data_IF_629066802858
#
_entry.id   IF_629066802858
#
_cell.length_a   1.000
_cell.length_b   1.000
_cell.length_c   1.000
_cell.angle_alpha   90.00
_cell.angle_beta   90.00
_cell.angle_gamma   90.00
#
_symmetry.space_group_name_H-M   'P 1'
#
loop_
_entity.id
_entity.type
_entity.pdbx_description
1 polymer ?
#
# COMPACT_ATOMS: atom_id res chain seq x y z
N UNK A 1 27.32 -24.92 4.71
CA UNK A 1 27.27 -23.17 4.61
C UNK A 1 26.49 -22.92 3.63
N UNK A 2 25.85 -24.07 3.00
CA UNK A 2 25.11 -23.83 1.69
C UNK A 2 23.56 -23.17 2.19
N UNK A 3 22.96 -23.31 3.23
CA UNK A 3 21.53 -23.10 3.42
C UNK A 3 21.19 -21.24 3.36
N UNK A 4 21.74 -20.81 3.38
CA UNK A 4 21.43 -19.14 3.26
C UNK A 4 21.45 -18.45 2.10
N UNK A 5 21.91 -18.83 0.88
CA UNK A 5 22.14 -18.25 -0.35
C UNK A 5 20.39 -18.59 -0.98
N UNK A 6 20.01 -19.37 -0.50
CA UNK A 6 18.52 -19.93 -1.01
C UNK A 6 17.99 -19.10 -0.36
N UNK A 7 17.62 -18.65 0.95
CA UNK A 7 16.88 -17.75 2.19
C UNK A 7 17.32 -16.84 1.42
N UNK A 8 18.28 -16.52 1.00
CA UNK A 8 18.66 -14.35 0.28
C UNK A 8 18.05 -14.43 -0.98
N UNK A 9 17.75 -15.99 -1.39
CA UNK A 9 16.94 -15.65 -3.32
C UNK A 9 15.33 -15.40 -2.62
N UNK A 10 15.05 -16.29 -1.75
CA UNK A 10 13.73 -16.11 -1.08
C UNK A 10 13.14 -14.70 -0.85
N UNK A 11 13.88 -13.93 -0.22
CA UNK A 11 13.67 -13.11 0.51
C UNK A 11 13.60 -11.43 -0.49
N UNK A 12 14.55 -11.86 -1.70
CA UNK A 12 14.71 -10.85 -2.91
C UNK A 12 13.42 -10.03 -3.38
N UNK A 13 11.99 -10.32 -3.81
CA UNK A 13 11.07 -10.24 -4.41
C UNK A 13 10.80 -8.69 -3.79
N UNK A 14 10.44 -8.33 -2.09
CA UNK A 14 9.76 -7.83 -2.00
C UNK A 14 11.05 -6.05 -1.80
N UNK A 15 12.38 -6.79 -1.08
CA UNK A 15 13.31 -5.77 -1.02
C UNK A 15 13.92 -4.98 -2.29
N UNK A 16 13.75 -5.98 -3.72
CA UNK A 16 14.11 -5.78 -5.26
C UNK A 16 13.26 -4.65 -5.66
N UNK A 17 11.72 -4.66 -5.12
CA UNK A 17 10.69 -3.76 -5.43
C UNK A 17 10.68 -2.26 -5.02
N UNK A 18 11.24 -2.84 -3.68
CA UNK A 18 11.45 -1.08 -2.88
C UNK A 18 12.41 -0.92 -3.14
N UNK A 19 13.58 -1.37 -3.18
CA UNK A 19 14.70 -0.73 -3.74
C UNK A 19 14.48 -0.06 -4.78
N UNK A 20 13.75 -0.65 -6.54
CA UNK A 20 13.82 -0.32 -6.80
C UNK A 20 12.92 1.33 -7.19
N UNK A 21 11.59 0.94 -6.58
CA UNK A 21 10.72 2.55 -6.02
C UNK A 21 11.30 3.65 -5.50
N UNK A 22 12.17 3.45 -4.67
CA UNK A 22 12.89 4.30 -3.91
C UNK A 22 13.98 4.64 -4.95
N UNK A 23 14.84 3.91 -5.55
CA UNK A 23 15.90 4.39 -6.76
C UNK A 23 14.85 5.19 -7.66
N UNK A 24 13.58 5.12 -7.95
CA UNK A 24 12.91 5.74 -9.13
C UNK A 24 12.66 6.71 -8.85
N UNK A 25 12.17 7.12 -7.09
CA UNK A 25 12.01 8.56 -6.41
C UNK A 25 13.11 9.65 -6.50
N UNK A 26 14.39 8.92 -6.28
CA UNK A 26 15.21 9.70 -5.84
C UNK A 26 15.56 10.00 -6.85
N UNK A 27 15.67 9.15 -8.55
CA UNK A 27 15.87 10.04 -9.58
C UNK A 27 14.68 11.14 -10.48
N UNK A 28 13.71 10.79 -9.60
CA UNK A 28 12.36 12.18 -10.08
C UNK A 28 12.73 13.16 -8.90
N UNK A 29 13.19 12.97 -8.10
CA UNK A 29 13.50 13.98 -7.08
C UNK A 29 12.03 14.91 -5.99
N UNK A 30 10.91 13.56 -6.27
CA UNK A 30 9.65 13.77 -5.40
C UNK A 30 9.83 13.64 -4.06
N UNK A 31 9.57 14.36 -3.34
CA UNK A 31 9.57 14.38 -1.73
C UNK A 31 8.15 13.10 -1.18
N UNK A 32 8.33 12.73 -0.35
CA UNK A 32 6.99 12.17 0.15
C UNK A 32 5.56 12.72 0.41
N UNK A 33 6.04 14.08 0.79
CA UNK A 33 4.14 14.54 0.58
C UNK A 33 3.99 15.09 -1.04
N UNK A 34 5.23 15.47 -2.12
CA UNK A 34 4.53 15.68 -3.28
C UNK A 34 4.01 14.65 -3.98
N UNK A 35 4.54 13.11 -3.99
CA UNK A 35 4.27 11.93 -4.20
C UNK A 35 2.68 11.40 -3.78
N UNK A 36 2.49 12.06 -2.42
CA UNK A 36 1.34 11.73 -2.00
C UNK A 36 -0.02 12.47 -2.65
N UNK A 37 0.25 13.57 -2.48
CA UNK A 37 -0.06 14.53 -3.68
C UNK A 37 -0.98 14.50 -5.02
N UNK A 38 0.15 13.55 -5.55
CA UNK A 38 0.15 13.43 -6.88
C UNK A 38 -0.42 11.74 -7.45
N UNK A 39 -0.88 11.42 -6.35
CA UNK A 39 -1.01 9.88 -6.27
C UNK A 39 -2.59 9.06 -5.51
N UNK A 40 -2.76 10.41 -5.13
CA UNK A 40 -4.06 9.83 -4.19
C UNK A 40 -3.86 9.02 -2.98
N UNK A 41 -3.02 8.82 -2.49
CA UNK A 41 -2.40 8.42 -0.88
C UNK A 41 -1.23 8.89 -0.13
N UNK A 42 -1.66 8.67 0.99
CA UNK A 42 -0.92 9.81 2.18
C UNK A 42 0.63 9.84 2.03
N UNK A 43 1.19 10.36 2.91
CA UNK A 43 2.48 10.49 3.13
C UNK A 43 2.67 8.89 4.01
N UNK A 44 2.16 9.10 5.10
CA UNK A 44 1.96 7.96 5.99
C UNK A 44 1.55 6.27 4.91
N UNK A 45 0.97 6.47 4.09
CA UNK A 45 0.98 5.40 3.24
C UNK A 45 2.36 4.95 2.30
N UNK A 46 2.68 5.88 1.79
CA UNK A 46 4.52 5.98 0.88
C UNK A 46 5.15 5.97 1.50
N UNK A 47 5.36 6.44 3.09
CA UNK A 47 6.16 6.13 3.91
C UNK A 47 6.26 4.60 4.21
N UNK A 48 5.28 3.91 4.57
CA UNK A 48 4.83 2.00 4.73
C UNK A 48 5.37 1.44 3.66
N UNK A 49 5.10 2.05 2.29
CA UNK A 49 5.53 1.35 1.03
C UNK A 49 6.40 1.30 0.82
N UNK A 50 7.55 2.35 0.83
CA UNK A 50 8.87 2.28 0.45
C UNK A 50 9.90 1.99 1.62
N UNK A 51 8.78 1.70 3.27
CA UNK A 51 9.79 1.16 3.85
C UNK A 51 9.84 -0.67 3.69
N UNK A 52 9.33 -1.24 2.67
CA UNK A 52 8.68 -2.30 3.36
C UNK A 52 7.54 -2.96 3.67
N UNK A 53 7.22 -2.48 4.78
CA UNK A 53 6.79 -2.72 5.76
C UNK A 53 5.34 -2.96 5.54
N UNK A 54 4.82 -2.60 4.32
CA UNK A 54 3.46 -3.38 3.60
C UNK A 54 3.91 -2.97 2.36
N UNK A 55 3.51 -3.80 1.69
CA UNK A 55 3.66 -4.14 0.16
C UNK A 55 2.36 -3.11 -0.44
N UNK A 56 3.07 -2.38 -1.55
CA UNK A 56 1.86 -1.30 -1.99
C UNK A 56 0.96 -1.68 -2.85
N UNK A 57 -0.21 -1.06 -2.71
CA UNK A 57 -1.66 -2.07 -4.05
C UNK A 57 -0.72 -2.56 -5.20
N UNK A 58 -1.47 -2.77 -6.14
CA UNK A 58 -1.22 -2.48 -7.64
C UNK A 58 -1.53 -0.88 -8.35
N UNK A 59 -2.44 -0.70 -7.41
CA UNK A 59 -2.78 1.03 -7.96
C UNK A 59 -2.49 2.07 -7.49
N UNK A 60 -1.10 1.86 -6.28
CA UNK A 60 0.02 2.70 -5.90
C UNK A 60 0.85 2.55 -7.10
N UNK A 61 1.45 1.47 -7.04
CA UNK A 61 2.30 0.96 -8.12
C UNK A 61 2.38 1.96 -9.54
N UNK A 62 0.93 1.57 -10.16
CA UNK A 62 0.98 2.37 -11.56
C UNK A 62 0.79 3.60 -11.11
N UNK A 63 0.32 4.12 -10.25
CA UNK A 63 0.11 5.74 -10.44
C UNK A 63 1.49 6.04 -9.81
N UNK A 64 2.18 5.41 -9.49
CA UNK A 64 3.60 5.84 -9.39
C UNK A 64 4.09 5.94 -10.25
N UNK A 65 4.35 4.94 -11.14
CA UNK A 65 5.19 4.81 -12.41
C UNK A 65 4.81 6.14 -13.40
N UNK A 66 3.39 6.15 -13.01
CA UNK A 66 3.28 7.66 -13.91
C UNK A 66 3.40 8.59 -13.53
N UNK A 67 3.38 8.76 -12.38
CA UNK A 67 3.79 10.15 -11.80
C UNK A 67 5.45 10.30 -11.84
N UNK A 68 6.17 9.04 -11.56
CA UNK A 68 7.56 9.59 -12.50
C UNK A 68 8.26 9.08 -13.56
N UNK A 69 7.10 8.44 -14.62
CA UNK A 69 7.69 8.44 -15.83
C UNK A 69 8.18 7.31 -15.94
N UNK A 70 8.25 6.42 -15.25
CA UNK A 70 8.84 4.94 -15.17
C UNK A 70 8.21 4.03 -16.15
N UNK A 71 9.29 3.07 -16.68
CA UNK A 71 8.53 1.76 -17.72
C UNK A 71 7.74 0.99 -16.08
N UNK A 72 6.47 1.14 -16.60
CA UNK A 72 5.22 0.11 -15.86
C UNK A 72 5.57 -1.34 -16.06
N UNK A 73 5.98 -1.65 -17.16
CA UNK A 73 5.94 -3.45 -17.09
C UNK A 73 6.90 -3.94 -16.34
N UNK A 74 7.93 -3.63 -15.89
CA UNK A 74 9.30 -3.75 -15.40
C UNK A 74 9.14 -3.71 -13.95
N UNK A 75 8.30 -2.69 -13.60
CA UNK A 75 8.08 -2.59 -11.72
C UNK A 75 6.82 -3.28 -11.43
N UNK A 76 6.06 -3.38 -12.30
CA UNK A 76 4.99 -4.18 -12.25
C UNK A 76 5.04 -5.87 -12.21
N UNK A 77 6.19 -6.36 -12.82
CA UNK A 77 6.90 -7.91 -13.25
C UNK A 77 7.69 -7.92 -11.41
N UNK A 78 8.21 -7.14 -11.03
CA UNK A 78 8.82 -7.22 -10.23
C UNK A 78 7.82 -6.91 -8.49
N UNK A 79 6.93 -5.82 -8.51
CA UNK A 79 5.46 -6.36 -7.78
C UNK A 79 4.67 -7.53 -8.02
N UNK A 80 4.70 -8.46 -8.68
CA UNK A 80 4.16 -9.72 -8.88
C UNK A 80 4.87 -10.76 -8.39
N UNK A 81 6.35 -10.44 -8.37
CA UNK A 81 7.66 -11.36 -8.06
C UNK A 81 6.98 -11.14 -6.42
N UNK A 82 7.07 -10.03 -6.15
CA UNK A 82 7.11 -9.45 -4.31
C UNK A 82 5.83 -9.96 -3.99
N UNK A 83 4.27 -10.05 -4.59
CA UNK A 83 3.45 -10.56 -3.99
C UNK A 83 3.36 -11.92 -4.13
N UNK A 84 3.53 -12.63 -5.17
CA UNK A 84 4.38 -14.17 -4.71
C UNK A 84 4.94 -14.41 -4.00
N UNK A 85 5.87 -13.51 -3.32
CA UNK A 85 6.68 -14.11 -2.12
C UNK A 85 5.76 -13.64 -0.46
N UNK A 86 5.21 -12.76 -0.95
CA UNK A 86 4.15 -12.12 0.32
C UNK A 86 3.35 -13.26 0.52
N UNK A 87 2.54 -13.69 -0.79
CA UNK A 87 1.16 -15.00 -0.22
C UNK A 87 2.54 -16.03 0.56
N UNK A 88 3.10 -16.28 -0.20
CA UNK A 88 3.96 -17.84 0.13
C UNK A 88 4.82 -17.93 1.39
N UNK A 89 5.01 -16.84 2.29
CA UNK A 89 5.08 -16.29 3.38
C UNK A 89 3.93 -16.51 4.56
N UNK A 90 2.68 -15.69 4.12
CA UNK A 90 1.47 -15.74 4.14
C UNK A 90 1.00 -17.36 4.54
N UNK A 91 1.32 -18.29 3.27
CA UNK A 91 0.65 -20.01 3.64
C UNK A 91 1.93 -20.82 4.37
N UNK A 92 3.37 -19.84 4.81
CA UNK A 92 3.70 -21.02 5.47
C UNK A 92 3.54 -21.34 7.04
N UNK A 93 2.97 -22.71 7.04
CA UNK A 93 2.78 -23.13 8.45
C UNK A 93 3.71 -22.73 9.41
N UNK A 94 3.64 -21.43 10.24
CA UNK A 94 4.50 -21.40 11.43
C UNK A 94 4.62 -22.55 12.03
N UNK A 95 5.76 -23.28 11.94
CA UNK A 95 6.21 -24.38 13.18
C UNK A 95 5.56 -24.01 14.84
N UNK A 96 5.01 -23.77 14.92
CA UNK A 96 4.45 -23.69 16.45
C UNK A 96 5.14 -24.95 16.73
N UNK A 97 5.22 -25.92 18.13
CA UNK A 97 5.44 -26.23 18.77
C UNK A 97 4.10 -26.69 19.17
N UNK A 98 3.60 -27.87 18.53
CA UNK A 98 1.99 -28.58 19.33
C UNK A 98 2.28 -28.48 20.82
N UNK A 99 1.40 -27.87 21.63
CA UNK A 99 0.74 -28.08 22.53
C UNK A 99 0.42 -26.75 23.13
N UNK A 100 -0.70 -26.85 23.83
CA UNK A 100 -1.57 -27.72 24.85
C UNK A 100 -2.86 -27.11 24.09
N UNK A 101 -4.01 -28.76 23.97
CA UNK A 101 -4.93 -28.55 23.94
C UNK A 101 -6.30 -27.05 24.53
N UNK A 102 -6.43 -26.45 23.37
CA UNK A 102 -7.61 -25.59 23.48
C UNK A 102 -9.20 -25.84 22.59
N UNK A 103 -10.12 -26.34 23.75
CA UNK A 103 -11.47 -26.81 23.02
C UNK A 103 -11.97 -25.79 22.22
N UNK A 104 -12.51 -25.92 21.30
CA UNK A 104 -13.33 -25.87 20.11
C UNK A 104 -14.33 -25.23 20.78
N UNK A 105 -15.19 -24.06 20.54
CA UNK A 105 -16.49 -24.16 20.47
C UNK A 105 -16.87 -22.78 19.45
N UNK A 106 -17.04 -23.06 18.50
CA UNK A 106 -18.10 -22.00 17.72
C UNK A 106 -19.16 -21.75 18.05
N UNK A 107 -19.70 -20.47 18.51
CA UNK A 107 -21.16 -19.97 18.54
C UNK A 107 -21.13 -18.97 17.88
N UNK A 108 -21.90 -18.33 16.44
CA UNK A 108 -22.52 -17.82 15.85
C UNK A 108 -23.89 -17.33 16.28
N UNK A 109 -24.18 -15.88 15.77
CA UNK A 109 -25.17 -14.91 16.09
C UNK A 109 -25.76 -14.50 17.17
N UNK A 110 -25.73 -13.20 17.21
CA UNK A 110 -27.07 -12.18 17.03
C UNK A 110 -27.20 -10.77 17.13
N UNK A 111 -27.31 -9.90 16.26
CA UNK A 111 -27.39 -8.44 16.23
C UNK A 111 -28.30 -8.19 17.48
N UNK A 112 -27.89 -7.16 17.91
CA UNK A 112 -29.18 -5.68 18.29
C UNK A 112 -28.79 -4.84 17.35
N UNK A 113 -29.81 -3.51 17.21
CA UNK A 113 -30.10 -2.21 16.78
C UNK A 113 -29.85 -1.39 18.11
N UNK A 114 -29.75 -0.49 17.64
CA UNK A 114 -29.90 1.02 17.66
C UNK A 114 -31.13 1.14 18.95
N UNK A 115 -30.65 1.95 19.87
CA UNK A 115 -31.90 2.76 21.18
C UNK A 115 -30.76 3.55 22.13
N UNK A 116 -30.78 4.76 22.58
CA UNK A 116 -31.56 5.52 23.42
C UNK A 116 -30.73 5.41 25.11
N UNK A 117 -30.10 6.17 25.68
CA UNK A 117 -30.22 7.81 26.23
C UNK A 117 -29.94 7.92 27.43
N UNK A 118 -29.00 8.80 27.91
CA UNK A 118 -28.71 9.55 29.25
C UNK A 118 -27.62 9.48 29.53
N UNK A 119 -27.19 10.80 29.56
CA UNK A 119 -27.39 11.49 30.54
C UNK A 119 -27.33 11.65 31.89
N UNK A 120 -26.21 11.99 32.77
CA UNK A 120 -25.01 13.39 32.49
C UNK A 120 -24.07 12.86 33.54
N UNK A 121 -22.66 13.78 33.99
CA UNK A 121 -22.95 14.80 34.00
C UNK A 121 -21.69 15.38 34.45
N UNK A 122 -20.64 16.58 33.09
CA UNK A 122 -19.69 17.59 34.01
C UNK A 122 -18.51 16.83 34.42
N UNK A 123 -17.32 17.16 33.52
CA UNK A 123 -15.80 17.89 34.04
C UNK A 123 -15.43 18.78 33.15
N UNK A 124 -14.68 19.56 32.68
CA UNK A 124 -14.27 20.55 31.71
C UNK A 124 -12.99 20.22 31.29
N UNK A 125 -12.87 19.65 30.30
CA UNK A 125 -11.22 19.73 29.81
C UNK A 125 -11.16 19.40 28.38
N UNK A 126 -12.00 19.77 26.98
CA UNK A 126 -11.98 19.90 25.93
C UNK A 126 -10.57 20.59 25.16
N UNK A 127 -10.50 19.69 23.70
CA UNK A 127 -11.43 19.29 22.82
C UNK A 127 -9.97 18.83 21.88
N UNK A 128 -10.11 18.08 20.71
CA UNK A 128 -11.00 16.74 21.24
C UNK A 128 -10.55 16.07 19.57
N UNK A 129 -10.36 14.59 19.63
CA UNK A 129 -10.11 14.03 18.89
C UNK A 129 -11.59 13.64 17.94
N UNK A 130 -11.72 14.22 16.68
CA UNK A 130 -12.87 13.73 15.81
C UNK A 130 -12.86 12.57 15.35
N UNK A 131 -13.65 11.76 15.38
CA UNK A 131 -13.72 10.37 14.72
C UNK A 131 -14.07 10.53 13.11
N UNK A 132 -14.26 9.89 12.69
CA UNK A 132 -14.43 9.37 10.74
C UNK A 132 -16.01 9.11 10.61
N UNK A 133 -16.27 9.88 10.15
CA UNK A 133 -17.94 9.72 9.49
C UNK A 133 -18.73 10.59 8.28
N UNK A 134 -18.35 9.91 7.04
CA UNK A 134 -19.31 10.04 5.72
C UNK A 134 -19.43 11.70 5.62
N UNK A 135 -19.20 12.60 4.48
CA UNK A 135 -20.10 12.75 3.18
C UNK A 135 -19.20 12.24 1.78
N UNK A 136 -19.95 11.61 1.07
CA UNK A 136 -20.28 11.29 -0.31
C UNK A 136 -20.43 13.02 -0.86
N UNK A 137 -19.19 13.50 -0.83
CA UNK A 137 -19.62 15.13 -1.54
C UNK A 137 -19.44 14.95 -3.16
N UNK A 138 -20.42 14.66 -4.22
CA UNK A 138 -20.11 14.63 -5.74
C UNK A 138 -20.03 16.14 -6.07
N UNK A 139 -18.71 16.59 -6.34
CA UNK A 139 -18.45 17.58 -7.18
C UNK A 139 -17.82 17.88 -8.64
N UNK A 140 -18.74 18.10 -9.41
CA UNK A 140 -18.41 18.07 -10.79
C UNK A 140 -18.30 19.42 -11.23
N UNK A 141 -16.60 19.54 -11.82
CA UNK A 141 -16.24 20.75 -12.55
C UNK A 141 -15.16 19.99 -12.94
N UNK A 142 -14.56 20.29 -14.16
CA UNK A 142 -14.74 20.94 -15.45
C UNK A 142 -13.90 20.33 -16.40
N UNK A 143 -14.15 20.33 -17.62
CA UNK A 143 -13.36 20.15 -18.79
C UNK A 143 -12.10 20.76 -18.83
N UNK A 144 -10.71 20.45 -19.30
CA UNK A 144 -9.76 20.91 -19.57
C UNK A 144 -8.93 19.43 -20.59
N UNK A 145 -9.59 19.73 -21.49
CA UNK A 145 -8.88 19.43 -23.17
C UNK A 145 -7.71 20.06 -23.47
N UNK A 146 -6.95 19.77 -23.34
CA UNK A 146 -5.74 20.03 -23.79
C UNK A 146 -4.70 18.90 -24.36
N UNK A 147 -4.85 18.59 -25.54
CA UNK A 147 -3.48 17.78 -26.59
C UNK A 147 -2.83 18.62 -26.46
N UNK A 148 -1.70 18.54 -26.51
CA UNK A 148 -0.16 18.41 -27.86
C UNK A 148 0.63 17.50 -27.57
N UNK A 149 0.86 16.82 -28.92
CA UNK A 149 1.57 15.77 -29.36
C UNK A 149 3.02 16.15 -28.85
N UNK A 150 3.26 14.26 -28.22
CA UNK A 150 5.15 14.75 -28.00
C UNK A 150 5.52 13.38 -28.17
N UNK A 151 5.38 12.77 -29.84
CA UNK A 151 5.70 11.66 -30.44
C UNK A 151 7.64 11.38 -30.28
N UNK A 152 7.96 10.62 -29.58
CA UNK A 152 9.48 10.86 -29.95
C UNK A 152 9.83 9.19 -29.95
N UNK A 153 9.50 8.60 -31.17
CA UNK A 153 10.14 7.61 -31.96
C UNK A 153 11.85 7.79 -31.96
N UNK A 154 12.44 7.27 -31.75
CA UNK A 154 14.20 6.74 -32.02
C UNK A 154 14.77 5.78 -31.16
N UNK A 155 14.99 5.01 -31.22
CA UNK A 155 15.42 3.73 -32.40
C UNK A 155 16.53 4.48 -32.45
N UNK A 156 17.56 3.97 -31.84
CA UNK A 156 19.47 3.71 -32.08
C UNK A 156 19.63 2.78 -31.98
N UNK A 157 19.59 1.91 -33.13
CA UNK A 157 21.01 1.04 -33.85
C UNK A 157 22.17 0.60 -32.86
N UNK A 158 22.45 -0.09 -32.40
CA UNK A 158 24.12 -0.92 -33.03
C UNK A 158 23.48 -2.62 -33.05
#
# INVERSE_FOLDING_TARGET
MARQEDRNSETGGIDELVTQLRRLRARSGLTLTALGERTNYSKSSWGRYLSGRTLPPYQAVLSFCRVVEADQERVLALWEAAHRERARRANQPSERPEGVDGDAVAEAELVPARGESSVGVTGPGGRVRVPLGVVFGSALLGLGLGCLLGARVARSHV
#
